data_IF_508875023622
#
_entry.id   IF_508875023622
#
_cell.length_a   1.000
_cell.length_b   1.000
_cell.length_c   1.000
_cell.angle_alpha   90.00
_cell.angle_beta   90.00
_cell.angle_gamma   90.00
#
_symmetry.space_group_name_H-M   'P 1'
#
loop_
_entity.id
_entity.type
_entity.pdbx_description
1 polymer ?
#
# COMPACT_ATOMS: atom_id res chain seq x y z
N UNK A 1 3.85 6.46 -2.63
CA UNK A 1 3.56 5.47 -1.69
C UNK A 1 2.41 4.60 -2.65
N UNK A 2 1.16 4.42 -2.81
CA UNK A 2 0.04 3.66 -3.05
C UNK A 2 0.85 3.44 -4.47
N UNK A 3 0.58 4.77 -5.51
CA UNK A 3 1.09 3.87 -6.45
C UNK A 3 2.06 2.95 -7.07
N UNK A 4 3.08 3.80 -5.97
CA UNK A 4 4.70 3.40 -6.20
C UNK A 4 4.38 1.17 -6.27
N UNK A 5 3.14 0.70 -4.80
CA UNK A 5 2.93 -0.73 -4.99
C UNK A 5 1.96 -0.90 -5.37
N UNK A 6 0.97 -0.36 -6.21
CA UNK A 6 -0.15 -0.91 -6.79
C UNK A 6 0.48 -1.39 -8.25
N UNK A 7 1.65 -0.30 -8.71
CA UNK A 7 1.73 -0.32 -10.21
C UNK A 7 3.20 -0.84 -10.38
N UNK A 8 4.05 -0.57 -9.33
CA UNK A 8 5.39 -0.46 -9.45
C UNK A 8 6.26 0.30 -10.61
N UNK A 9 6.09 1.42 -11.00
CA UNK A 9 6.66 2.16 -12.33
C UNK A 9 7.65 2.60 -12.13
N UNK A 10 8.53 2.58 -13.01
CA UNK A 10 10.35 3.30 -12.18
C UNK A 10 10.17 4.69 -11.81
N UNK A 11 9.78 5.57 -12.19
CA UNK A 11 9.17 6.77 -12.08
C UNK A 11 8.90 6.81 -10.88
N UNK A 12 7.58 6.26 -10.46
CA UNK A 12 7.27 6.55 -8.72
C UNK A 12 8.46 5.59 -7.63
N UNK A 13 8.69 4.91 -8.07
CA UNK A 13 10.58 4.30 -7.45
C UNK A 13 11.21 5.03 -7.14
N UNK A 14 11.78 5.98 -8.38
CA UNK A 14 12.15 7.19 -8.10
C UNK A 14 11.69 8.23 -6.95
N UNK A 15 10.16 8.92 -7.16
CA UNK A 15 9.98 9.40 -6.28
C UNK A 15 10.10 9.18 -4.65
N UNK A 16 9.90 7.62 -4.47
CA UNK A 16 10.16 6.62 -3.70
C UNK A 16 12.16 7.28 -2.74
N UNK A 17 12.58 6.83 -4.14
CA UNK A 17 14.15 7.15 -3.74
C UNK A 17 14.31 8.08 -3.32
N UNK A 18 13.99 9.68 -4.10
CA UNK A 18 13.85 11.04 -3.66
C UNK A 18 13.57 10.88 -2.21
N UNK A 19 12.01 10.80 -1.80
CA UNK A 19 11.74 10.65 -0.54
C UNK A 19 12.75 10.54 0.70
N UNK A 20 13.23 8.86 0.25
CA UNK A 20 14.38 8.26 1.19
C UNK A 20 15.48 8.75 1.60
N UNK A 21 15.78 9.66 0.59
CA UNK A 21 16.95 10.29 0.53
C UNK A 21 17.36 11.77 1.19
N UNK A 22 15.86 12.40 1.25
CA UNK A 22 15.51 13.32 1.87
C UNK A 22 14.61 13.37 3.44
N UNK A 23 14.12 13.06 3.55
CA UNK A 23 13.04 12.03 5.06
C UNK A 23 12.67 11.39 5.41
N UNK A 24 12.55 10.36 4.27
CA UNK A 24 13.06 9.07 4.89
C UNK A 24 10.77 8.61 5.39
N UNK A 25 10.53 7.75 5.20
CA UNK A 25 9.23 6.58 5.83
C UNK A 25 8.91 7.49 7.01
N UNK A 26 8.30 8.17 7.22
CA UNK A 26 8.03 8.86 8.52
C UNK A 26 6.48 8.52 9.01
N UNK A 27 6.19 7.90 10.45
CA UNK A 27 4.96 7.50 10.88
C UNK A 27 3.74 8.16 10.44
N UNK A 28 4.15 9.19 10.32
CA UNK A 28 2.74 9.98 10.06
C UNK A 28 2.53 9.95 8.32
N UNK A 29 3.29 9.58 7.31
CA UNK A 29 3.30 9.31 6.20
C UNK A 29 3.32 7.86 5.89
N UNK A 30 3.38 7.38 6.65
CA UNK A 30 2.52 5.40 6.35
C UNK A 30 1.53 5.51 7.32
N UNK A 31 0.70 6.32 8.57
CA UNK A 31 -0.80 6.38 8.66
C UNK A 31 -1.56 7.27 7.55
N UNK A 32 -0.53 8.03 6.81
CA UNK A 32 -1.31 8.71 5.16
C UNK A 32 -1.36 7.37 4.48
N UNK A 33 -0.64 6.62 3.89
CA UNK A 33 -0.53 5.62 3.52
C UNK A 33 -1.81 4.68 3.48
N UNK A 34 -1.84 3.93 4.75
CA UNK A 34 -2.92 3.19 5.26
C UNK A 34 -4.27 4.04 4.64
N UNK A 35 -4.28 5.14 5.00
CA UNK A 35 -5.75 6.17 4.06
C UNK A 35 -5.65 5.77 2.80
N UNK A 36 -5.13 5.78 2.04
CA UNK A 36 -5.10 5.92 0.47
C UNK A 36 -5.17 4.00 0.50
N UNK A 37 -4.48 3.23 1.09
CA UNK A 37 -5.02 1.69 1.00
C UNK A 37 -6.10 1.80 1.38
N UNK A 38 -6.87 2.10 2.35
CA UNK A 38 -8.17 2.31 2.42
C UNK A 38 -9.38 2.81 1.62
N UNK A 39 -8.96 3.92 0.72
CA UNK A 39 -9.20 4.51 -0.45
C UNK A 39 -9.50 3.79 -1.79
N UNK A 40 -8.62 2.60 -1.73
CA UNK A 40 -8.45 1.82 -3.14
C UNK A 40 -9.09 0.90 -3.83
N UNK A 41 -9.45 0.97 -5.01
CA UNK A 41 -10.27 -0.48 -5.04
C UNK A 41 -9.23 -1.42 -5.29
N UNK A 42 -8.04 -1.97 -5.23
CA UNK A 42 -7.35 -3.25 -4.93
C UNK A 42 -7.34 -3.54 -2.84
N UNK A 43 -7.40 -5.00 -3.31
CA UNK A 43 -7.64 -5.69 -1.45
C UNK A 43 -6.52 -5.01 -1.06
N UNK A 44 -6.48 -4.75 0.09
CA UNK A 44 -5.48 -3.65 1.30
C UNK A 44 -4.06 -5.09 1.24
N UNK A 45 -4.30 -6.44 1.58
CA UNK A 45 -3.01 -7.46 1.00
C UNK A 45 -2.32 -7.27 -0.14
N UNK A 46 -2.72 -6.41 -1.47
CA UNK A 46 -2.16 -6.54 -1.99
C UNK A 46 -1.04 -5.54 -2.96
N UNK A 47 -1.78 -3.90 -1.68
CA UNK A 47 -0.25 -2.87 -1.77
C UNK A 47 -0.06 -3.34 -0.36
N UNK A 48 0.23 -4.10 0.50
CA UNK A 48 1.03 -4.46 1.98
C UNK A 48 1.89 -5.21 1.10
N UNK A 49 2.18 -5.63 0.66
CA UNK A 49 2.62 -7.25 0.02
C UNK A 49 2.54 -7.56 -1.07
N UNK A 50 2.75 -6.44 -2.47
CA UNK A 50 2.94 -6.61 -3.76
C UNK A 50 3.54 -8.05 -4.58
N UNK A 51 2.89 -8.44 -5.41
CA UNK A 51 3.50 -9.29 -6.31
C UNK A 51 4.43 -8.35 -7.17
N UNK A 52 6.14 -8.65 -7.08
CA UNK A 52 6.69 -7.76 -7.88
C UNK A 52 6.66 -8.09 -9.52
N UNK A 53 6.82 -7.12 -10.21
CA UNK A 53 6.00 -6.94 -11.69
C UNK A 53 7.87 -6.51 -12.13
N UNK A 54 8.26 -7.63 -13.29
CA UNK A 54 9.77 -6.99 -14.21
C UNK A 54 9.38 -5.44 -14.01
N UNK A 55 10.85 -4.83 -13.86
CA UNK A 55 10.95 -3.14 -14.39
C UNK A 55 11.72 -3.02 -15.26
N UNK A 56 12.21 -4.21 -16.29
CA UNK A 56 13.13 -3.89 -17.41
C UNK A 56 12.94 -3.24 -18.45
N UNK A 57 11.95 -3.89 -18.67
CA UNK A 57 11.38 -2.87 -20.23
C UNK A 57 10.42 -1.51 -19.98
N UNK A 58 9.64 -1.60 -18.88
CA UNK A 58 9.25 -0.27 -18.59
C UNK A 58 10.05 0.82 -18.38
N UNK A 59 11.50 0.72 -17.56
CA UNK A 59 12.30 0.71 -17.44
C UNK A 59 13.10 1.54 -18.44
N UNK A 60 13.60 0.36 -19.62
CA UNK A 60 14.50 1.30 -20.59
C UNK A 60 13.20 1.93 -21.58
N UNK A 61 11.95 1.82 -21.44
CA UNK A 61 10.53 2.52 -22.46
C UNK A 61 10.97 3.75 -21.68
N UNK A 62 10.25 4.08 -20.59
CA UNK A 62 9.65 4.87 -20.02
C UNK A 62 10.71 5.58 -19.14
N UNK A 63 11.70 5.33 -18.77
CA UNK A 63 12.40 6.11 -17.65
C UNK A 63 13.77 6.29 -17.93
N UNK A 64 14.35 5.21 -18.56
CA UNK A 64 15.98 5.85 -19.08
C UNK A 64 16.15 7.05 -19.65
N UNK A 65 16.95 7.67 -18.89
CA UNK A 65 17.50 9.31 -19.70
C UNK A 65 16.46 10.48 -19.29
N UNK A 66 15.00 9.85 -18.37
CA UNK A 66 14.39 10.63 -17.73
C UNK A 66 15.32 11.48 -16.45
N UNK A 67 15.71 11.48 -16.38
CA UNK A 67 17.12 12.21 -14.79
C UNK A 67 18.07 12.56 -15.36
N UNK A 68 18.67 13.69 -14.62
CA UNK A 68 19.82 14.16 -14.78
C UNK A 68 21.08 13.56 -14.24
N UNK A 69 20.82 13.06 -13.30
CA UNK A 69 21.50 11.95 -12.74
C UNK A 69 21.36 10.36 -12.87
N UNK A 70 21.71 9.92 -14.02
CA UNK A 70 21.57 8.24 -14.42
C UNK A 70 21.29 7.16 -13.27
N UNK A 71 20.16 6.66 -12.80
CA UNK A 71 20.01 5.47 -12.09
C UNK A 71 19.67 4.49 -12.54
N UNK A 72 21.07 3.90 -12.25
CA UNK A 72 20.38 1.73 -12.50
C UNK A 72 18.79 1.47 -12.26
N UNK A 73 18.96 0.33 -12.74
CA UNK A 73 17.70 -0.65 -12.78
C UNK A 73 17.65 -0.99 -11.24
N UNK A 74 18.64 -1.48 -11.23
CA UNK A 74 18.71 -2.22 -9.61
C UNK A 74 18.81 -0.95 -8.57
N UNK A 75 19.10 0.28 -8.56
CA UNK A 75 18.76 0.84 -7.91
C UNK A 75 17.09 1.39 -7.23
N UNK A 76 16.40 1.28 -8.61
CA UNK A 76 15.03 0.97 -8.17
C UNK A 76 14.70 0.21 -7.60
N UNK A 77 15.13 -0.90 -8.01
CA UNK A 77 14.67 -2.55 -7.61
C UNK A 77 14.93 -2.40 -5.91
N UNK A 78 16.29 -1.73 -5.62
CA UNK A 78 16.38 -1.89 -4.47
C UNK A 78 15.67 -0.98 -3.78
N UNK A 79 15.44 0.23 -4.12
CA UNK A 79 14.37 0.71 -3.88
C UNK A 79 12.33 0.21 -3.26
N UNK A 80 12.31 -0.87 -4.19
CA UNK A 80 10.80 -0.95 -4.12
C UNK A 80 11.36 -2.13 -2.69
N UNK A 81 12.24 -3.24 -2.59
CA UNK A 81 12.22 -3.72 -1.86
C UNK A 81 12.38 -3.60 -0.22
N UNK A 82 13.06 -1.78 -0.26
CA UNK A 82 13.24 -1.21 1.02
C UNK A 82 11.59 -1.04 1.42
N UNK A 83 11.08 -0.20 0.39
CA UNK A 83 10.04 0.29 0.64
C UNK A 83 9.09 -0.70 1.13
N UNK A 84 8.74 -1.73 0.89
CA UNK A 84 7.72 -3.10 1.06
C UNK A 84 8.61 -3.84 2.59
N UNK A 85 9.61 -3.89 2.84
CA UNK A 85 10.23 -4.41 4.31
C UNK A 85 9.62 -2.91 5.10
N UNK A 86 9.77 -1.48 4.89
CA UNK A 86 9.74 -0.96 6.03
C UNK A 86 8.07 -0.46 6.22
N UNK A 87 7.50 -1.10 5.11
CA UNK A 87 6.54 -1.12 5.31
C UNK A 87 5.72 -2.58 6.20
N UNK A 88 6.52 -3.25 6.04
CA UNK A 88 6.20 -4.89 6.92
C UNK A 88 6.56 -4.53 8.27
N UNK A 89 7.61 -4.09 8.89
CA UNK A 89 8.25 -3.72 9.69
C UNK A 89 7.23 -3.07 10.86
N UNK A 90 6.39 -1.85 10.11
CA UNK A 90 5.64 -0.96 10.55
C UNK A 90 3.89 -1.78 10.54
N UNK A 91 3.67 -3.05 10.42
CA UNK A 91 2.59 -4.00 10.97
C UNK A 91 1.86 -4.29 11.64
N UNK A 92 2.34 -3.09 12.91
CA UNK A 92 2.03 -3.66 14.46
C UNK A 92 0.30 -3.85 14.62
N UNK A 93 0.34 -3.80 16.29
CA UNK A 93 -1.34 -4.13 16.49
C UNK A 93 -2.66 -3.00 16.34
N UNK A 94 -1.85 -1.50 16.10
CA UNK A 94 -2.68 -1.05 15.36
C UNK A 94 -3.55 -0.75 13.95
N UNK A 95 -1.84 -1.12 13.35
CA UNK A 95 -2.24 -1.45 11.62
C UNK A 95 -3.16 -2.59 11.80
N UNK A 96 -3.21 -3.97 12.69
CA UNK A 96 -3.61 -4.73 12.64
C UNK A 96 -5.63 -4.44 12.94
N UNK A 97 -5.60 -3.62 14.05
CA UNK A 97 -6.92 -3.22 14.77
C UNK A 97 -7.36 -2.10 13.69
N UNK A 98 -6.55 -1.29 12.85
CA UNK A 98 -7.44 -0.68 11.36
C UNK A 98 -7.68 -1.86 10.46
N UNK A 99 -7.00 -2.43 10.15
CA UNK A 99 -7.03 -3.02 8.76
C UNK A 99 -8.10 -4.31 8.82
N UNK A 100 -7.90 -5.15 10.16
CA UNK A 100 -8.83 -6.39 9.87
C UNK A 100 -10.53 -5.82 9.65
N UNK A 101 -11.16 -4.74 11.14
CA UNK A 101 -12.06 -4.48 10.82
C UNK A 101 -12.08 -3.78 9.31
N UNK A 102 -11.54 -2.51 9.43
CA UNK A 102 -11.70 -2.22 7.50
C UNK A 102 -12.14 -3.47 6.43
N UNK A 103 -11.63 -4.38 6.22
CA UNK A 103 -11.60 -5.40 5.59
C UNK A 103 -13.43 -5.90 6.12
N UNK A 104 -13.90 -5.92 7.29
CA UNK A 104 -15.14 -6.36 7.31
C UNK A 104 -16.18 -5.22 7.37
N UNK A 105 -15.70 -4.14 6.76
CA UNK A 105 -16.56 -2.75 6.59
C UNK A 105 -16.73 -2.26 7.70
N UNK A 106 -15.92 -1.90 8.43
CA UNK A 106 -16.07 -1.38 10.36
C UNK A 106 -14.61 -1.26 10.84
N UNK A 107 -14.04 -0.21 9.45
CA UNK A 107 -12.65 0.58 10.08
C UNK A 107 -12.53 1.47 11.20
N UNK A 108 -11.61 1.17 11.94
CA UNK A 108 -11.23 1.50 12.97
C UNK A 108 -10.05 2.90 12.74
N UNK A 109 -10.77 4.17 12.33
CA UNK A 109 -9.52 4.96 11.92
C UNK A 109 -8.73 5.96 13.00
N UNK A 110 -9.15 5.62 14.36
CA UNK A 110 -8.87 6.54 15.66
C UNK A 110 -7.83 5.02 15.70
N UNK A 111 -7.20 4.07 15.31
CA UNK A 111 -6.03 3.36 15.35
C UNK A 111 -4.92 3.71 14.89
N UNK A 112 -5.08 4.37 13.87
CA UNK A 112 -4.33 5.22 12.98
C UNK A 112 -4.10 6.16 13.53
N UNK A 113 -4.57 6.96 14.54
CA UNK A 113 -4.95 8.76 14.63
C UNK A 113 -5.55 9.66 13.55
N UNK A 114 -6.32 8.72 13.08
CA UNK A 114 -6.81 9.88 11.41
C UNK A 114 -8.42 9.60 11.93
N UNK A 115 -9.10 9.96 12.48
CA UNK A 115 -10.32 9.87 12.82
C UNK A 115 -11.54 10.48 11.13
N UNK A 116 -10.65 11.79 11.26
CA UNK A 116 -11.57 11.97 9.96
C UNK A 116 -11.65 11.68 8.78
N UNK A 117 -10.49 10.40 8.68
CA UNK A 117 -10.52 10.05 7.25
C UNK A 117 -11.37 9.07 6.58
N UNK A 118 -12.33 8.72 7.58
CA UNK A 118 -13.50 8.03 7.58
C UNK A 118 -15.09 8.83 6.56
N UNK A 119 -14.40 10.18 7.06
CA UNK A 119 -15.57 11.12 5.97
C UNK A 119 -14.66 10.83 4.50
N UNK A 120 -13.92 10.60 3.93
CA UNK A 120 -13.64 10.74 2.77
C UNK A 120 -14.71 9.84 1.56
N UNK A 121 -14.85 10.46 0.96
CA UNK A 121 -15.86 9.66 -0.22
C UNK A 121 -15.02 8.33 -0.50
N UNK A 122 -13.62 8.04 -1.11
CA UNK A 122 -12.91 7.11 -1.51
C UNK A 122 -12.84 6.11 -0.38
N UNK A 123 -12.76 6.76 0.73
CA UNK A 123 -12.94 5.90 2.02
C UNK A 123 -14.73 5.17 1.85
N UNK A 124 -15.22 5.87 2.10
CA UNK A 124 -16.86 5.27 1.89
C UNK A 124 -17.10 4.78 0.83
N UNK A 125 -16.74 4.57 -0.19
CA UNK A 125 -16.79 3.76 -1.32
C UNK A 125 -16.14 2.61 -1.08
N UNK A 126 -14.74 2.57 -0.45
CA UNK A 126 -14.23 0.95 -0.39
C UNK A 126 -14.77 0.42 0.58
N UNK A 127 -15.36 1.42 1.55
CA UNK A 127 -16.41 0.33 2.93
C UNK A 127 -17.52 -0.33 2.05
N UNK A 128 -18.45 0.70 1.50
CA UNK A 128 -19.65 -0.08 0.62
C UNK A 128 -19.16 -1.30 -0.41
N UNK A 129 -18.01 -1.31 -0.82
CA UNK A 129 -17.77 -2.49 -1.81
C UNK A 129 -17.36 -3.62 -0.96
N UNK A 130 -16.45 -3.35 0.18
CA UNK A 130 -16.48 -4.53 1.22
C UNK A 130 -17.76 -5.19 1.73
N UNK A 131 -18.45 -4.12 2.17
CA UNK A 131 -19.92 -4.66 2.42
C UNK A 131 -20.38 -5.75 1.52
N UNK A 132 -20.82 -5.46 0.58
CA UNK A 132 -21.20 -5.66 -0.89
C UNK A 132 -20.49 -7.16 -1.40
N UNK A 133 -18.58 -7.84 -1.06
CA UNK A 133 -18.42 -8.70 -1.53
C UNK A 133 -18.59 -9.52 -0.27
N UNK A 134 -18.24 -9.04 0.93
CA UNK A 134 -18.60 -9.84 1.95
C UNK A 134 -20.24 -10.65 2.12
N UNK A 135 -21.39 -9.70 1.35
CA UNK A 135 -22.95 -10.42 1.57
C UNK A 135 -22.78 -11.09 0.12
N UNK A 136 -22.31 -10.80 -1.42
CA UNK A 136 -22.72 -11.25 -2.91
C UNK A 136 -21.31 -12.37 -2.62
N UNK A 137 -20.20 -12.70 -1.99
CA UNK A 137 -19.26 -13.13 -2.19
C UNK A 137 -18.55 -13.57 -1.30
N UNK A 138 -19.11 -14.52 0.53
CA UNK A 138 -18.60 -15.02 1.28
C UNK A 138 -17.24 -15.41 1.31
N UNK A 139 -16.99 -16.21 0.28
CA UNK A 139 -15.73 -17.54 0.40
C UNK A 139 -14.49 -16.43 0.03
N UNK A 140 -14.84 -15.21 -1.38
CA UNK A 140 -13.62 -14.49 -1.55
C UNK A 140 -13.21 -13.43 -0.25
N UNK A 141 -14.28 -13.29 0.50
CA UNK A 141 -14.24 -12.52 1.41
C UNK A 141 -13.58 -12.59 2.53
N UNK A 142 -13.57 -14.15 2.85
CA UNK A 142 -13.15 -15.12 3.68
C UNK A 142 -11.90 -15.53 3.63
N UNK A 143 -11.16 -15.70 1.97
CA UNK A 143 -10.01 -15.82 1.51
C UNK A 143 -8.90 -15.09 1.80
N UNK A 144 -10.20 -13.50 1.16
CA UNK A 144 -8.89 -12.18 0.99
C UNK A 144 -8.58 -11.87 2.97
N UNK A 145 -9.54 -12.24 3.66
CA UNK A 145 -9.02 -12.19 5.36
C UNK A 145 -7.87 -12.89 5.65
N UNK A 146 -7.77 -14.22 5.19
CA UNK A 146 -7.13 -14.99 5.40
C UNK A 146 -5.44 -14.26 5.14
N UNK A 147 -5.44 -13.79 4.11
CA UNK A 147 -4.31 -13.59 3.28
C UNK A 147 -3.87 -12.51 4.54
N UNK A 148 -5.10 -11.51 4.31
CA UNK A 148 -4.05 -10.24 4.87
C UNK A 148 -4.19 -10.23 6.66
N UNK A 149 -4.31 -10.96 7.30
CA UNK A 149 -4.26 -12.05 8.80
C UNK A 149 -3.09 -12.63 8.64
N UNK A 150 -2.54 -13.13 7.53
CA UNK A 150 -1.23 -13.80 7.42
C UNK A 150 -0.13 -12.54 7.40
N UNK A 151 -0.34 -11.52 7.24
CA UNK A 151 0.49 -10.41 7.39
C UNK A 151 1.09 -9.63 8.69
N UNK A 152 0.60 -10.36 9.80
CA UNK A 152 0.22 -9.90 11.11
C UNK A 152 1.19 -11.36 11.83
N UNK A 153 0.89 -12.15 11.39
CA UNK A 153 2.14 -13.18 12.09
C UNK A 153 3.71 -13.42 11.27
N UNK A 154 4.22 -13.63 12.77
CA UNK A 154 5.84 -13.96 12.42
C UNK A 154 6.43 -15.27 11.64
#
# INVERSE_FOLDING_TARGET
>A
MHATLDRQHPRDLYDIKLLYENEGLTDDLFRTFLVYVASSSRPPHELLRPTRVSLEKIFEQEFQGMTVIAVPLEELSAVRERLIRDIEARMDSNVRRFLLPLHDAKPDFDAIGLPQAAALPAVRWKVHNLAKIKADNSDKHAEQRRILESLFTD
#
